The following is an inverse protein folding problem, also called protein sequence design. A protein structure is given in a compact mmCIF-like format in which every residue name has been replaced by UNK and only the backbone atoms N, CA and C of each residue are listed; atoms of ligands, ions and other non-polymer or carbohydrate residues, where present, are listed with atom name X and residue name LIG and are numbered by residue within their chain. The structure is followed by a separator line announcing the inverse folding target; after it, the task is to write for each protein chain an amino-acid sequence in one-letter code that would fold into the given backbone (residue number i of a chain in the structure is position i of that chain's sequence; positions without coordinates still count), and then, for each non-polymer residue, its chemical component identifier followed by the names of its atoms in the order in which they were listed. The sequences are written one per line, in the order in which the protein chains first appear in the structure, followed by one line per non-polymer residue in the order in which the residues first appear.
data_IF_559116760766
#
_entry.id   IF_559116760766
#
_cell.length_a   1.000
_cell.length_b   1.000
_cell.length_c   1.000
_cell.angle_alpha   90.00
_cell.angle_beta   90.00
_cell.angle_gamma   90.00
#
_symmetry.space_group_name_H-M   'P 1'
#
loop_
_entity.id
_entity.type
_entity.pdbx_description
1 polymer ?
#
# COMPACT_ATOMS: atom_id res chain seq x y z
N UNK A 1 -2.66 -24.18 -10.12
CA UNK A 1 -3.56 -23.27 -9.79
C UNK A 1 -3.37 -22.50 -9.41
N UNK A 2 -3.18 -21.16 -9.71
CA UNK A 2 -2.67 -19.29 -9.04
C UNK A 2 -3.70 -19.44 -8.27
N UNK A 3 -3.27 -19.45 -6.38
CA UNK A 3 -4.19 -19.36 -5.21
C UNK A 3 -3.94 -17.53 -5.52
N UNK A 4 -4.62 -16.42 -5.94
CA UNK A 4 -5.05 -15.26 -6.01
C UNK A 4 -5.75 -14.98 -4.72
N UNK A 5 -4.85 -15.30 -3.72
CA UNK A 5 -4.80 -14.83 -2.09
C UNK A 5 -5.57 -13.23 -2.13
N UNK A 6 -6.28 -13.26 -2.20
CA UNK A 6 -7.64 -12.10 -2.26
C UNK A 6 -7.20 -11.06 -1.38
N UNK A 7 -6.56 -10.28 -1.11
CA UNK A 7 -5.99 -8.89 0.09
C UNK A 7 -7.02 -7.86 0.24
N UNK A 8 -7.70 -7.39 1.36
CA UNK A 8 -8.40 -6.10 1.67
C UNK A 8 -7.51 -4.99 1.74
N UNK A 9 -7.15 -4.18 0.85
CA UNK A 9 -6.37 -2.88 1.10
C UNK A 9 -7.68 -1.54 0.82
N UNK A 10 -7.43 -1.14 1.81
CA UNK A 10 -7.98 -0.06 2.29
C UNK A 10 -6.94 1.34 1.71
N UNK A 11 -7.28 2.44 1.52
CA UNK A 11 -6.90 3.57 1.14
C UNK A 11 -7.81 4.62 2.26
N UNK A 12 -6.72 5.58 2.75
CA UNK A 12 -7.22 6.00 3.44
C UNK A 12 -6.68 7.64 4.01
N UNK A 13 -6.76 8.27 4.24
CA UNK A 13 -6.03 9.50 4.49
C UNK A 13 -5.94 9.72 6.09
N UNK A 14 -4.89 10.42 6.71
CA UNK A 14 -4.54 10.84 8.38
C UNK A 14 -4.03 12.00 8.37
N UNK A 15 -5.21 12.55 8.79
CA UNK A 15 -4.94 14.55 8.92
C UNK A 15 -4.34 15.05 10.55
N UNK A 16 -3.75 15.37 10.77
CA UNK A 16 -3.12 16.00 11.99
C UNK A 16 -3.19 17.64 11.64
N UNK A 17 -2.81 18.59 12.38
CA UNK A 17 -1.92 19.79 12.67
C UNK A 17 -0.67 19.59 12.68
N UNK A 18 0.08 19.89 11.46
CA UNK A 18 -0.10 20.20 10.07
C UNK A 18 -0.20 19.63 9.24
N UNK A 19 0.40 18.37 9.65
CA UNK A 19 0.53 17.39 8.69
C UNK A 19 -0.79 16.46 8.13
N UNK A 20 -0.58 16.23 6.50
CA UNK A 20 -1.57 14.61 6.19
C UNK A 20 -0.50 13.90 5.70
N UNK A 21 -1.06 12.81 6.10
CA UNK A 21 -0.51 11.35 5.09
C UNK A 21 -1.73 10.93 4.45
N UNK A 22 -1.29 10.23 3.03
CA UNK A 22 -1.87 9.54 2.35
C UNK A 22 -1.62 8.13 2.40
N UNK A 23 -2.15 7.35 2.77
CA UNK A 23 -1.95 6.15 3.86
C UNK A 23 -3.09 5.02 3.15
N UNK A 24 -2.40 3.57 3.36
CA UNK A 24 -2.71 2.29 3.15
C UNK A 24 -2.58 1.43 4.26
N UNK A 25 -3.65 0.44 4.54
CA UNK A 25 -4.02 -0.82 4.92
C UNK A 25 -4.12 -2.01 4.34
N UNK A 26 -3.89 -3.28 4.75
CA UNK A 26 -4.61 -4.17 4.53
C UNK A 26 -4.40 -5.11 5.98
N UNK A 27 -5.28 -5.77 5.40
CA UNK A 27 -6.20 -6.67 7.00
C UNK A 27 -7.04 -7.68 6.63
N UNK A 28 -7.97 -8.20 7.95
CA UNK A 28 -8.79 -9.11 7.90
C UNK A 28 -10.38 -8.37 8.16
N UNK A 29 -11.31 -8.87 7.58
CA UNK A 29 -12.32 -8.52 8.32
C UNK A 29 -12.68 -9.39 9.32
N UNK A 30 -12.71 -9.25 10.74
CA UNK A 30 -13.69 -10.58 11.67
C UNK A 30 -15.00 -10.59 10.93
N UNK A 31 -15.69 -11.89 10.52
CA UNK A 31 -16.86 -12.13 10.48
C UNK A 31 -17.71 -12.78 11.77
N UNK A 32 -18.96 -12.66 11.68
CA UNK A 32 -19.99 -13.31 12.64
C UNK A 32 -20.95 -14.54 12.02
N UNK A 33 -20.88 -15.75 12.27
CA UNK A 33 -21.20 -16.94 11.58
C UNK A 33 -22.79 -16.56 11.63
N UNK A 34 -23.59 -17.49 10.79
CA UNK A 34 -25.17 -17.82 10.62
C UNK A 34 -25.46 -18.36 12.59
N UNK A 35 -26.04 -17.72 13.23
CA UNK A 35 -26.00 -18.68 14.55
C UNK A 35 -25.10 -18.28 15.83
N UNK A 36 -24.66 -17.15 15.35
CA UNK A 36 -23.26 -17.00 16.72
C UNK A 36 -24.23 -15.84 17.17
N UNK A 37 -24.17 -15.50 18.47
CA UNK A 37 -24.55 -14.32 19.25
C UNK A 37 -24.06 -13.12 18.52
N UNK A 38 -24.29 -11.73 18.39
CA UNK A 38 -24.05 -10.99 18.06
C UNK A 38 -22.93 -10.38 18.26
N UNK A 39 -21.40 -10.86 17.67
CA UNK A 39 -20.05 -10.44 17.97
C UNK A 39 -19.81 -8.45 17.57
N UNK A 40 -20.18 -7.70 18.93
CA UNK A 40 -19.91 -6.48 18.56
C UNK A 40 -18.56 -6.41 17.75
N UNK A 41 -17.78 -7.38 17.57
CA UNK A 41 -16.39 -6.84 16.95
C UNK A 41 -16.74 -7.64 15.12
N UNK A 42 -17.43 -7.82 14.78
CA UNK A 42 -18.18 -8.89 13.43
C UNK A 42 -17.79 -7.05 12.37
N UNK A 43 -17.76 -7.35 11.37
CA UNK A 43 -17.29 -6.67 10.58
C UNK A 43 -15.92 -5.54 10.80
N UNK A 44 -15.42 -5.93 11.92
CA UNK A 44 -14.00 -4.91 11.91
C UNK A 44 -13.18 -4.89 11.21
N UNK A 45 -12.71 -4.07 10.77
CA UNK A 45 -11.42 -4.37 9.73
C UNK A 45 -10.30 -3.98 10.91
N UNK A 46 -9.24 -5.49 10.74
CA UNK A 46 -8.04 -5.59 11.56
C UNK A 46 -6.75 -5.60 10.52
N UNK A 47 -6.09 -4.03 10.67
CA UNK A 47 -4.69 -3.67 9.73
C UNK A 47 -4.02 -4.81 10.06
N UNK A 48 -2.97 -5.77 9.40
CA UNK A 48 -1.97 -6.04 9.84
C UNK A 48 -0.85 -5.66 9.24
N UNK A 49 -0.75 -4.53 7.88
CA UNK A 49 -0.05 -3.85 7.56
C UNK A 49 -0.49 -2.21 7.08
N UNK A 50 0.61 -1.35 7.35
CA UNK A 50 -0.02 0.06 7.21
C UNK A 50 1.37 0.73 6.80
N UNK A 51 0.69 1.73 6.02
CA UNK A 51 1.91 2.34 4.85
C UNK A 51 1.62 3.57 4.64
N UNK A 52 2.49 4.25 3.59
CA UNK A 52 2.35 5.54 3.40
C UNK A 52 1.99 5.39 1.94
N UNK A 53 1.20 5.80 1.36
CA UNK A 53 0.85 5.81 -0.46
C UNK A 53 1.91 6.34 -1.29
N UNK A 54 1.91 7.67 -0.98
CA UNK A 54 3.07 8.72 -1.63
C UNK A 54 3.84 9.21 -0.48
N UNK A 55 4.94 10.08 -0.34
CA UNK A 55 5.55 10.95 0.57
C UNK A 55 5.92 12.06 0.35
N UNK A 56 5.54 12.87 -0.81
CA UNK A 56 5.14 14.01 -1.84
C UNK A 56 4.28 14.62 -1.04
N UNK A 57 3.84 15.76 -1.33
CA UNK A 57 2.78 16.87 -1.25
C UNK A 57 1.30 16.27 -2.05
N UNK A 58 1.05 14.61 -1.87
CA UNK A 58 0.52 14.34 -2.34
C UNK A 58 -1.03 13.73 -1.23
N UNK A 59 -2.26 14.48 -1.80
CA UNK A 59 -3.61 13.94 -0.49
C UNK A 59 -4.51 13.60 -1.42
N UNK A 60 -5.81 13.43 -0.26
CA UNK A 60 -7.25 12.80 -1.08
C UNK A 60 -6.89 11.32 -2.38
N UNK A 61 -6.86 10.50 -1.81
CA UNK A 61 -6.44 8.65 -2.84
C UNK A 61 -8.45 8.76 -3.24
N UNK A 62 -7.93 8.37 -4.29
CA UNK A 62 -9.18 8.01 -4.93
C UNK A 62 -9.14 6.70 -6.00
N UNK A 63 -9.40 5.71 -5.64
CA UNK A 63 -9.55 4.22 -6.45
C UNK A 63 -10.38 4.23 -7.01
N UNK A 64 -10.19 3.60 -8.11
CA UNK A 64 -11.20 2.82 -8.60
C UNK A 64 -10.62 1.70 -10.11
N UNK A 65 -11.79 0.75 -10.11
CA UNK A 65 -11.76 -0.27 -10.99
C UNK A 65 -11.62 -0.06 -12.88
N UNK A 66 -10.61 -0.14 -12.98
CA UNK A 66 -10.77 0.55 -14.87
C UNK A 66 -11.12 -0.62 -15.44
N UNK A 67 -11.20 -0.70 -17.13
CA UNK A 67 -11.65 -1.27 -18.18
C UNK A 67 -11.24 -2.71 -18.01
N UNK A 68 -10.24 -2.91 -17.43
CA UNK A 68 -9.51 -3.83 -18.18
C UNK A 68 -9.46 -4.60 -16.28
N UNK A 69 -10.08 -4.16 -15.48
CA UNK A 69 -10.28 -4.88 -14.58
C UNK A 69 -8.89 -4.26 -13.62
N UNK A 70 -7.85 -3.51 -13.42
CA UNK A 70 -7.33 -3.01 -12.52
C UNK A 70 -7.95 -1.81 -11.45
N UNK A 71 -7.10 -2.14 -10.62
CA UNK A 71 -7.25 -0.94 -9.59
C UNK A 71 -6.04 0.02 -9.45
N UNK A 72 -6.71 1.27 -9.93
CA UNK A 72 -6.33 2.36 -10.45
C UNK A 72 -6.27 3.95 -8.95
N UNK A 73 -5.09 4.08 -8.41
CA UNK A 73 -5.21 4.94 -7.26
C UNK A 73 -4.83 6.17 -8.57
N UNK A 74 -5.24 7.56 -8.03
CA UNK A 74 -4.75 8.56 -8.37
C UNK A 74 -4.82 9.79 -6.85
N UNK A 75 -4.20 10.70 -6.90
CA UNK A 75 -5.05 11.87 -5.95
C UNK A 75 -4.31 12.81 -6.28
N UNK A 76 -4.56 14.10 -5.32
CA UNK A 76 -4.25 15.49 -5.69
C UNK A 76 -3.14 15.73 -5.04
N UNK A 77 -2.24 16.39 -5.82
CA UNK A 77 -0.63 16.94 -5.70
C UNK A 77 -1.16 18.55 -5.59
N UNK A 78 -0.53 18.97 -4.13
CA UNK A 78 -1.03 20.08 -3.82
C UNK A 78 0.38 21.49 -4.22
N UNK A 79 0.11 22.18 -4.66
CA UNK A 79 1.12 23.61 -4.22
C UNK A 79 2.67 23.50 -3.46
N UNK A 80 3.56 23.39 -3.30
CA UNK A 80 4.72 24.12 -2.74
C UNK A 80 5.13 25.22 -2.60
N UNK A 81 3.99 26.33 -2.64
CA UNK A 81 4.10 27.80 -2.95
C UNK A 81 4.22 28.67 -2.13
N UNK A 82 3.76 28.44 -0.89
CA UNK A 82 3.18 28.90 0.36
C UNK A 82 2.19 30.41 0.21
N UNK A 83 1.56 30.23 -1.22
CA UNK A 83 0.39 31.15 -1.04
C UNK A 83 -0.77 30.55 -0.36
N UNK A 84 -0.84 31.57 0.33
CA UNK A 84 -2.43 31.19 1.37
C UNK A 84 -3.60 31.70 0.28
N UNK A 85 -3.44 33.11 -0.03
CA UNK A 85 -4.63 33.53 -0.54
C UNK A 85 -4.20 34.37 -2.25
N UNK A 86 -4.99 34.09 -2.84
CA UNK A 86 -4.40 34.40 -4.48
C UNK A 86 -3.36 33.43 -5.09
N UNK A 87 -3.52 32.71 -6.23
CA UNK A 87 -2.71 31.92 -6.84
C UNK A 87 -2.27 32.68 -7.77
N UNK A 88 -1.03 33.27 -8.50
CA UNK A 88 -0.29 34.05 -9.25
C UNK A 88 0.15 33.30 -10.43
N UNK A 89 -0.45 32.16 -10.68
CA UNK A 89 -0.53 31.39 -11.89
C UNK A 89 -1.95 31.08 -11.91
N UNK A 90 -2.69 31.17 -11.58
CA UNK A 90 -4.44 31.44 -11.98
C UNK A 90 -5.00 29.70 -11.90
N UNK A 91 -4.54 28.98 -11.68
CA UNK A 91 -4.54 27.45 -11.02
C UNK A 91 -3.62 27.16 -9.62
N UNK A 92 -4.38 25.71 -9.11
CA UNK A 92 -3.81 25.59 -7.83
C UNK A 92 -4.23 23.54 -7.83
N UNK A 93 -2.97 23.13 -7.58
CA UNK A 93 -2.82 21.91 -7.85
C UNK A 93 -3.42 20.76 -9.18
N UNK A 94 -2.78 19.69 -8.98
CA UNK A 94 -2.96 18.93 -9.87
C UNK A 94 -3.26 17.60 -9.55
N UNK A 95 -4.10 16.59 -11.03
CA UNK A 95 -3.96 15.19 -9.98
C UNK A 95 -2.66 14.54 -10.93
N UNK A 96 -2.57 13.32 -10.02
CA UNK A 96 -1.37 12.67 -10.34
C UNK A 96 -1.12 11.79 -11.46
N UNK A 97 -0.30 11.17 -12.22
CA UNK A 97 -0.46 10.15 -12.77
C UNK A 97 -0.95 9.13 -12.22
N UNK A 98 -2.30 8.28 -12.85
CA UNK A 98 -2.86 7.00 -12.36
C UNK A 98 -1.67 6.09 -12.38
N UNK A 99 -1.53 5.12 -11.08
CA UNK A 99 -1.03 4.30 -10.79
C UNK A 99 -1.67 2.73 -10.36
N UNK A 100 -1.16 1.77 -11.16
CA UNK A 100 -1.99 0.12 -11.11
C UNK A 100 -1.27 0.50 -9.30
N UNK A 101 -2.66 -0.24 -9.05
CA UNK A 101 -2.19 -0.82 -7.22
C UNK A 101 -2.55 -2.39 -6.92
N UNK A 102 -1.95 -2.98 -5.90
CA UNK A 102 -2.00 -4.53 -5.67
C UNK A 102 -1.19 -4.54 -4.18
N UNK A 103 -1.55 -5.75 -3.82
CA UNK A 103 -0.44 -6.23 -3.14
C UNK A 103 0.63 -7.02 -3.87
N UNK A 104 1.94 -6.48 -3.68
CA UNK A 104 3.41 -7.46 -4.46
C UNK A 104 4.06 -8.13 -3.41
N UNK A 105 4.25 -9.01 -4.20
CA UNK A 105 5.18 -10.33 -3.09
C UNK A 105 6.75 -10.17 -3.82
N UNK A 106 7.65 -9.97 -2.69
CA UNK A 106 9.00 -10.05 -3.11
C UNK A 106 9.62 -11.00 -2.35
N UNK A 107 10.28 -12.01 -2.93
CA UNK A 107 10.99 -13.10 -3.30
C UNK A 107 12.29 -12.80 -3.02
N UNK A 108 12.54 -13.75 -2.17
CA UNK A 108 14.23 -14.18 -1.87
C UNK A 108 15.28 -13.84 -1.56
N UNK A 109 14.62 -12.60 -0.33
CA UNK A 109 15.46 -11.56 -0.29
C UNK A 109 16.52 -11.92 0.84
N UNK A 110 17.81 -11.55 1.12
CA UNK A 110 19.02 -11.78 1.97
C UNK A 110 18.81 -10.89 2.87
N UNK A 111 18.44 -10.78 4.20
CA UNK A 111 17.99 -9.59 4.96
C UNK A 111 19.44 -9.39 5.84
N UNK A 112 20.39 -8.42 5.24
CA UNK A 112 21.91 -8.60 5.84
C UNK A 112 21.86 -8.24 7.51
N UNK A 113 21.08 -7.01 7.17
CA UNK A 113 21.04 -6.20 8.34
C UNK A 113 19.93 -6.40 9.59
N UNK A 114 19.21 -7.63 9.22
CA UNK A 114 18.24 -7.69 9.81
C UNK A 114 16.89 -6.79 10.02
N UNK A 115 16.67 -6.23 9.07
CA UNK A 115 15.69 -5.05 8.89
C UNK A 115 14.19 -5.83 8.48
N UNK A 116 14.02 -6.95 8.42
CA UNK A 116 12.87 -7.52 8.56
C UNK A 116 12.31 -7.71 9.57
N UNK A 117 12.19 -7.42 10.59
CA UNK A 117 11.83 -7.51 12.03
C UNK A 117 11.44 -6.58 12.48
N UNK A 118 9.99 -7.10 13.11
CA UNK A 118 8.66 -6.29 13.27
C UNK A 118 7.80 -5.44 12.72
N UNK A 119 7.09 -4.35 13.18
CA UNK A 119 6.27 -3.75 12.13
C UNK A 119 6.52 -3.40 11.05
N UNK A 120 6.20 -3.46 9.92
CA UNK A 120 6.34 -2.15 9.04
C UNK A 120 5.59 -2.06 8.03
N UNK A 121 5.71 -1.25 6.79
CA UNK A 121 4.92 -1.36 5.82
C UNK A 121 5.05 -2.51 4.37
N UNK A 122 5.20 -3.50 5.31
CA UNK A 122 5.72 -4.82 4.67
C UNK A 122 5.19 -5.92 6.17
N UNK A 123 4.43 -7.53 5.26
CA UNK A 123 4.48 -8.72 5.86
C UNK A 123 5.82 -9.70 5.58
N UNK A 124 6.42 -10.40 6.61
CA UNK A 124 7.47 -11.78 5.94
C UNK A 124 6.76 -12.45 5.85
N UNK A 125 5.59 -12.99 4.82
CA UNK A 125 5.04 -13.83 4.41
C UNK A 125 5.29 -15.78 4.65
N UNK A 126 6.84 -15.49 4.35
CA UNK A 126 7.76 -17.10 4.67
C UNK A 126 9.16 -16.56 4.50
N UNK A 127 9.78 -17.52 5.41
CA UNK A 127 10.91 -17.51 5.74
C UNK A 127 11.54 -18.95 5.30
N UNK A 128 12.91 -19.31 4.87
CA UNK A 128 13.40 -20.48 4.91
C UNK A 128 14.75 -20.30 4.64
N UNK A 129 15.24 -21.38 5.02
CA UNK A 129 17.32 -21.31 4.96
C UNK A 129 17.41 -21.70 3.97
N UNK A 130 19.03 -21.39 2.97
CA UNK A 130 19.59 -21.54 2.07
C UNK A 130 20.64 -21.55 2.06
N UNK A 131 21.13 -23.04 1.85
CA UNK A 131 22.76 -23.16 1.71
C UNK A 131 23.32 -22.71 0.57
N UNK A 132 24.60 -21.94 1.39
CA UNK A 132 25.49 -21.05 0.17
C UNK A 132 26.41 -22.06 -0.16
N UNK A 133 27.17 -21.48 -1.21
CA UNK A 133 28.76 -22.02 -1.84
C UNK A 133 29.74 -22.21 -1.26
N UNK A 134 29.89 -21.55 -0.58
CA UNK A 134 30.54 -21.68 0.54
C UNK A 134 30.41 -22.26 1.88
N UNK A 135 29.68 -23.03 2.04
CA UNK A 135 28.93 -24.25 2.75
C UNK A 135 28.10 -23.42 4.19
N UNK A 136 28.44 -21.97 4.07
CA UNK A 136 27.15 -21.61 5.32
C UNK A 136 25.91 -21.50 4.78
N UNK A 137 24.99 -21.24 6.00
CA UNK A 137 23.21 -21.31 5.75
C UNK A 137 23.05 -19.89 5.83
N UNK A 138 22.39 -19.14 5.30
CA UNK A 138 21.64 -17.84 5.44
C UNK A 138 20.01 -18.21 5.34
N UNK A 139 19.40 -17.03 5.98
CA UNK A 139 17.64 -17.34 5.47
C UNK A 139 17.58 -15.95 4.09
N UNK A 140 16.24 -16.89 3.38
CA UNK A 140 15.60 -16.09 2.56
C UNK A 140 14.34 -16.19 3.13
N UNK A 141 13.91 -14.81 2.79
CA UNK A 141 12.70 -14.08 3.29
C UNK A 141 12.16 -14.02 1.86
N UNK A 142 10.47 -13.92 1.91
CA UNK A 142 9.44 -13.22 1.09
C UNK A 142 8.65 -11.99 2.27
N UNK A 143 8.37 -11.01 1.20
CA UNK A 143 7.25 -10.66 2.35
C UNK A 143 6.06 -10.26 0.83
N UNK A 144 5.10 -9.24 1.82
CA UNK A 144 4.07 -9.02 1.16
C UNK A 144 4.05 -7.37 0.91
N UNK A 145 3.89 -6.50 -0.12
CA UNK A 145 3.79 -5.37 0.60
C UNK A 145 2.70 -4.07 -0.64
N UNK A 146 2.47 -2.75 -0.68
CA UNK A 146 1.78 -2.34 -1.67
C UNK A 146 2.76 -2.14 -2.91
N UNK A 147 2.31 -2.80 -3.72
CA UNK A 147 2.90 -2.43 -4.96
C UNK A 147 2.32 -1.40 -5.74
N UNK A 148 3.25 -0.56 -6.36
CA UNK A 148 2.69 0.74 -7.02
C UNK A 148 3.08 1.06 -8.64
N UNK A 149 2.96 0.95 -9.17
CA UNK A 149 3.65 1.31 -10.84
C UNK A 149 2.21 2.45 -11.63
N UNK A 150 3.27 2.95 -12.42
CA UNK A 150 2.21 4.10 -13.77
C UNK A 150 1.27 3.23 -14.16
N UNK A 151 0.02 3.32 -14.79
CA UNK A 151 -0.67 2.86 -15.14
C UNK A 151 -0.13 2.27 -16.67
N UNK A 152 -0.11 1.01 -17.13
CA UNK A 152 0.36 0.62 -18.16
C UNK A 152 0.00 1.31 -19.42
N UNK A 153 -1.19 1.78 -19.63
CA UNK A 153 -1.87 2.51 -20.80
C UNK A 153 -0.95 3.92 -20.50
N UNK A 154 -0.26 4.44 -19.89
CA UNK A 154 0.52 5.67 -20.15
C UNK A 154 1.72 5.43 -21.28
N UNK A 155 1.47 5.52 -22.41
CA UNK A 155 2.69 5.85 -23.40
C UNK A 155 2.91 6.87 -23.19
N UNK A 156 4.01 6.96 -22.54
CA UNK A 156 5.54 8.29 -22.55
C UNK A 156 5.41 8.63 -23.96
N UNK A 157 5.12 10.15 -24.08
CA UNK A 157 4.97 10.86 -24.85
C UNK A 157 6.67 10.93 -25.79
#
# INVERSE_FOLDING_TARGET
MRTVSSHNVVLFAAQGDTNRYSMWATGSFSGGGCGVEVDPEAGLFTPLMVGVSDRSDWYANSIYTDKDGKDVLIGWITEDNNFTTGQPQGWDGILSVPREVGITIVRDIYDVDEHLVGKGDWIVSDSKDVSCGDGTTKQSKTIKTLGVKPLSDLQLL
#
